data_IF_871190481390
#
_entry.id   IF_871190481390
#
_cell.length_a   1.000
_cell.length_b   1.000
_cell.length_c   1.000
_cell.angle_alpha   90.00
_cell.angle_beta   90.00
_cell.angle_gamma   90.00
#
_symmetry.space_group_name_H-M   'P 1'
#
loop_
_entity.id
_entity.type
_entity.pdbx_description
1 polymer ?
#
# COMPACT_ATOMS: atom_id res chain seq x y z
N UNK A 1 9.93 2.98 20.76
CA UNK A 1 9.33 1.70 20.61
C UNK A 1 10.03 1.44 18.96
N UNK A 2 10.06 0.41 18.47
CA UNK A 2 10.92 -0.22 17.32
C UNK A 2 9.61 0.12 16.37
N UNK A 3 9.96 0.44 15.28
CA UNK A 3 9.16 0.35 13.84
C UNK A 3 8.52 -0.92 13.78
N UNK A 4 7.25 -0.78 13.59
CA UNK A 4 6.89 -1.79 12.80
C UNK A 4 7.26 -2.29 11.23
N UNK A 5 7.75 -3.33 11.07
CA UNK A 5 8.58 -3.69 9.96
C UNK A 5 6.74 -4.85 9.12
N UNK A 6 6.94 -4.63 8.01
CA UNK A 6 5.87 -5.44 7.03
C UNK A 6 6.91 -5.91 5.76
N UNK A 7 6.03 -6.50 5.09
CA UNK A 7 6.34 -7.24 3.87
C UNK A 7 5.54 -7.52 2.59
N UNK A 8 5.76 -7.04 1.60
CA UNK A 8 4.74 -6.84 0.37
C UNK A 8 5.39 -8.51 -0.11
N UNK A 9 3.69 -8.63 -0.51
CA UNK A 9 3.29 -10.26 -0.72
C UNK A 9 3.73 -10.03 -1.69
N UNK A 10 4.11 -11.77 -2.42
CA UNK A 10 4.57 -11.84 -3.82
C UNK A 10 3.20 -11.58 -4.58
N UNK A 11 3.02 -11.00 -5.09
CA UNK A 11 2.23 -10.67 -6.59
C UNK A 11 3.23 -10.69 -8.86
N UNK A 12 3.85 -10.42 -8.33
CA UNK A 12 4.62 -10.76 -9.31
C UNK A 12 4.59 -12.05 -10.62
N UNK A 13 4.97 -11.90 -12.15
CA UNK A 13 4.67 -12.78 -12.87
C UNK A 13 5.71 -13.90 -12.61
N UNK A 14 6.66 -14.13 -11.72
CA UNK A 14 7.01 -14.69 -11.05
C UNK A 14 7.08 -16.10 -9.76
N UNK A 15 5.96 -15.37 -9.15
CA UNK A 15 5.31 -16.49 -8.25
C UNK A 15 3.55 -17.08 -8.89
N UNK A 16 3.62 -17.94 -7.92
CA UNK A 16 2.32 -18.78 -7.87
C UNK A 16 1.33 -18.47 -6.89
N UNK A 17 0.48 -17.64 -7.48
CA UNK A 17 -0.17 -17.00 -6.47
C UNK A 17 -1.22 -17.96 -4.64
N UNK A 18 -1.77 -18.66 -5.76
CA UNK A 18 -2.38 -20.02 -5.01
C UNK A 18 -1.59 -20.64 -4.00
N UNK A 19 -0.21 -20.86 -4.00
CA UNK A 19 0.69 -21.88 -3.78
C UNK A 19 1.51 -20.92 -2.76
N UNK A 20 2.40 -19.88 -3.19
CA UNK A 20 3.04 -19.09 -2.38
C UNK A 20 2.67 -17.99 -1.78
N UNK A 21 1.85 -17.45 -2.26
CA UNK A 21 0.87 -15.92 -1.52
C UNK A 21 0.50 -16.76 0.21
N UNK A 22 0.33 -17.73 0.50
CA UNK A 22 -0.15 -18.42 1.58
C UNK A 22 1.11 -18.92 2.20
N UNK A 23 2.09 -19.54 1.44
CA UNK A 23 3.52 -19.33 2.06
C UNK A 23 4.16 -18.43 2.71
N UNK A 24 4.46 -17.69 2.18
CA UNK A 24 4.66 -16.39 1.87
C UNK A 24 4.20 -15.66 3.43
N UNK A 25 3.27 -15.48 3.35
CA UNK A 25 2.49 -15.06 4.63
C UNK A 25 2.40 -15.58 5.60
N UNK A 26 2.45 -16.79 5.37
CA UNK A 26 2.34 -17.52 6.66
C UNK A 26 4.00 -17.58 7.80
N UNK A 27 5.22 -17.56 5.96
CA UNK A 27 6.41 -17.44 6.84
C UNK A 27 6.90 -16.15 7.25
N UNK A 28 6.47 -15.23 6.27
CA UNK A 28 6.31 -14.06 7.17
C UNK A 28 5.84 -13.55 8.47
N UNK A 29 4.82 -13.78 9.00
CA UNK A 29 4.20 -13.96 10.27
C UNK A 29 5.33 -14.51 11.27
N UNK A 30 5.83 -15.52 10.93
CA UNK A 30 6.54 -16.62 11.75
C UNK A 30 7.55 -15.89 12.31
N UNK A 31 8.48 -15.42 11.22
CA UNK A 31 9.44 -14.23 11.27
C UNK A 31 9.53 -13.21 11.96
N UNK A 32 7.83 -12.70 12.26
CA UNK A 32 7.70 -11.85 12.80
C UNK A 32 7.08 -10.22 12.19
N UNK A 33 6.77 -10.28 10.94
CA UNK A 33 6.48 -9.24 9.98
C UNK A 33 5.43 -8.90 10.65
N UNK A 34 4.94 -7.83 11.12
CA UNK A 34 3.70 -7.24 11.86
C UNK A 34 2.28 -7.06 10.88
N UNK A 35 2.92 -7.05 9.61
CA UNK A 35 1.92 -6.47 8.35
C UNK A 35 2.07 -7.12 7.14
N UNK A 36 1.47 -7.31 6.28
CA UNK A 36 1.36 -8.21 4.86
C UNK A 36 1.01 -7.23 4.00
N UNK A 37 1.28 -6.89 2.61
CA UNK A 37 1.00 -5.30 1.99
C UNK A 37 0.82 -6.06 0.10
N UNK A 38 0.22 -5.55 0.05
CA UNK A 38 -0.27 -5.57 -1.66
C UNK A 38 -0.30 -4.28 -2.38
N UNK A 39 0.02 -4.17 -3.60
CA UNK A 39 -0.09 -3.16 -4.49
C UNK A 39 -0.99 -3.39 -5.54
N UNK A 40 -1.79 -2.49 -6.44
CA UNK A 40 -2.31 -2.61 -7.57
C UNK A 40 -1.95 -2.54 -8.74
N UNK A 41 -1.94 -3.21 -10.04
CA UNK A 41 -1.82 -2.74 -11.30
C UNK A 41 -2.40 -4.08 -12.06
N UNK A 42 -3.34 -3.40 -12.96
CA UNK A 42 -4.63 -4.16 -13.81
C UNK A 42 -3.96 -4.29 -15.14
N UNK A 43 -3.49 -3.95 -15.61
CA UNK A 43 -2.63 -3.86 -17.28
C UNK A 43 -1.07 -3.54 -16.81
N UNK A 44 -0.30 -3.66 -18.21
CA UNK A 44 0.51 -3.23 -18.90
C UNK A 44 0.15 -3.15 -20.00
N UNK A 45 0.47 -1.78 -20.78
CA UNK A 45 0.09 -1.32 -22.24
C UNK A 45 1.55 -1.56 -22.87
N UNK A 46 1.00 -2.41 -23.87
CA UNK A 46 1.66 -2.46 -24.69
C UNK A 46 1.59 -2.05 -26.44
N UNK A 47 1.65 -0.93 -26.85
CA UNK A 47 2.21 -0.01 -26.75
C UNK A 47 1.69 1.24 -25.53
N UNK A 48 2.79 1.76 -25.05
CA UNK A 48 2.51 2.20 -23.17
C UNK A 48 1.25 3.74 -24.05
N UNK A 49 0.70 4.32 -23.84
CA UNK A 49 0.03 5.62 -24.04
C UNK A 49 0.74 6.75 -23.15
N UNK A 50 1.76 6.66 -22.27
CA UNK A 50 2.67 7.37 -21.59
C UNK A 50 3.45 6.71 -20.70
N UNK A 51 4.81 7.42 -20.56
CA UNK A 51 5.40 7.03 -19.65
C UNK A 51 5.15 6.24 -17.91
N UNK A 52 5.80 6.04 -16.99
CA UNK A 52 6.07 5.75 -15.97
C UNK A 52 5.59 6.56 -14.94
N UNK A 53 4.19 6.92 -14.15
CA UNK A 53 4.09 8.25 -13.79
C UNK A 53 3.85 9.68 -14.41
N UNK A 54 3.46 9.35 -15.64
CA UNK A 54 3.02 10.28 -16.60
C UNK A 54 4.42 11.17 -17.18
N UNK A 55 5.30 10.37 -16.37
CA UNK A 55 7.47 10.97 -17.04
C UNK A 55 7.51 10.81 -18.81
N UNK A 56 7.80 11.66 -19.51
CA UNK A 56 8.00 11.08 -21.24
C UNK A 56 8.94 10.19 -21.14
N UNK A 57 8.64 9.12 -22.02
CA UNK A 57 9.55 8.05 -22.15
C UNK A 57 10.63 7.30 -21.26
N UNK A 58 10.17 7.92 -19.80
CA UNK A 58 10.19 6.49 -18.67
C UNK A 58 9.58 5.28 -18.86
N UNK A 59 10.29 4.34 -19.32
CA UNK A 59 9.74 3.22 -19.16
C UNK A 59 9.33 2.23 -18.56
N UNK A 60 8.08 1.71 -18.66
CA UNK A 60 7.10 0.86 -17.21
C UNK A 60 8.23 -0.39 -16.82
N UNK A 61 8.45 -0.50 -15.27
CA UNK A 61 9.45 -1.91 -15.37
C UNK A 61 8.43 -3.09 -15.47
N UNK A 62 9.53 -3.73 -15.91
CA UNK A 62 8.93 -5.21 -16.71
C UNK A 62 8.32 -5.80 -15.57
N UNK A 63 8.34 -5.82 -14.42
CA UNK A 63 7.78 -6.72 -12.98
C UNK A 63 6.06 -6.00 -12.95
N UNK A 64 5.54 -4.89 -13.59
CA UNK A 64 4.31 -4.41 -13.67
C UNK A 64 3.91 -5.55 -15.16
N UNK A 65 4.49 -6.35 -16.01
CA UNK A 65 4.00 -7.08 -17.01
C UNK A 65 2.84 -8.17 -16.26
N UNK A 66 3.26 -8.67 -15.43
CA UNK A 66 1.73 -9.48 -14.71
C UNK A 66 2.01 -8.94 -13.08
N UNK A 67 1.01 -8.76 -12.40
CA UNK A 67 0.74 -8.43 -11.01
C UNK A 67 -0.74 -8.76 -10.96
N UNK A 68 -0.80 -9.98 -9.63
CA UNK A 68 -1.76 -10.41 -9.22
C UNK A 68 -3.01 -9.95 -8.53
N UNK A 69 -4.41 -9.76 -8.71
CA UNK A 69 -5.31 -8.90 -8.43
C UNK A 69 -5.07 -8.76 -6.50
N UNK A 70 -4.87 -7.58 -6.20
CA UNK A 70 -4.59 -7.39 -4.61
C UNK A 70 -5.49 -7.68 -3.51
N UNK A 71 -7.16 -7.78 -3.80
CA UNK A 71 -8.16 -7.97 -3.04
C UNK A 71 -8.23 -9.38 -2.63
N UNK A 72 -7.68 -10.77 -3.80
CA UNK A 72 -7.48 -11.70 -3.96
C UNK A 72 -6.28 -12.43 -3.40
N UNK A 73 -5.61 -11.75 -3.64
CA UNK A 73 -3.89 -12.05 -2.56
C UNK A 73 -4.07 -11.85 -1.53
N UNK A 74 -5.00 -10.46 -0.91
CA UNK A 74 -4.94 -10.69 0.52
C UNK A 74 -6.24 -11.36 1.27
N UNK A 75 -7.09 -11.84 0.44
CA UNK A 75 -7.72 -12.72 1.23
C UNK A 75 -6.60 -14.47 1.12
N UNK A 76 -6.55 -14.60 -0.01
CA UNK A 76 -5.23 -15.64 0.69
C UNK A 76 -4.43 -15.12 1.71
N UNK A 77 -3.78 -14.20 1.58
CA UNK A 77 -2.65 -14.54 3.08
C UNK A 77 -3.76 -14.19 4.28
N UNK A 78 -5.10 -13.66 4.58
CA UNK A 78 -6.16 -13.67 5.33
C UNK A 78 -6.43 -15.07 6.07
N UNK A 79 -6.58 -16.06 4.85
CA UNK A 79 -6.75 -17.58 5.32
C UNK A 79 -5.39 -18.01 5.62
N UNK A 80 -4.15 -17.59 5.31
CA UNK A 80 -3.27 -18.39 5.86
C UNK A 80 -2.49 -17.67 7.35
N UNK A 81 -2.63 -16.73 7.81
CA UNK A 81 -2.39 -15.92 8.89
C UNK A 81 -3.03 -15.52 10.11
N UNK A 82 -2.63 -15.12 11.20
CA UNK A 82 -4.00 -14.92 12.01
C UNK A 82 -3.21 -13.79 12.69
N UNK A 83 -2.59 -13.12 12.65
CA UNK A 83 -1.81 -11.94 13.62
C UNK A 83 -1.56 -10.61 12.57
N UNK A 84 -0.75 -10.84 11.30
CA UNK A 84 -0.16 -10.00 10.57
C UNK A 84 -1.51 -8.87 10.01
N UNK A 85 -1.46 -8.06 9.61
CA UNK A 85 -1.98 -6.59 9.65
C UNK A 85 -2.15 -6.90 8.07
N UNK A 86 -3.28 -6.90 7.06
CA UNK A 86 -3.38 -6.62 5.30
C UNK A 86 -3.32 -5.41 4.91
N UNK A 87 -2.85 -5.14 4.46
CA UNK A 87 -2.33 -3.76 3.92
C UNK A 87 -2.73 -3.92 2.14
N UNK A 88 -3.04 -2.61 1.99
CA UNK A 88 -3.12 -2.02 0.64
C UNK A 88 -2.03 -1.07 0.15
N UNK A 89 -0.98 -0.88 -0.87
CA UNK A 89 -0.49 0.04 -1.51
C UNK A 89 0.15 0.30 -2.48
N UNK A 90 -0.73 1.06 -3.33
CA UNK A 90 -2.31 1.27 -2.83
C UNK A 90 -3.51 0.85 -3.86
N UNK A 91 -4.70 0.63 -3.21
CA UNK A 91 -5.66 0.18 -4.40
C UNK A 91 -5.51 1.52 -4.92
N UNK A 92 -6.18 1.66 -6.83
CA UNK A 92 -6.13 2.89 -7.39
C UNK A 92 -7.85 2.63 -7.18
N UNK A 93 -8.57 3.42 -6.12
CA UNK A 93 -9.53 3.22 -6.30
C UNK A 93 -10.73 3.71 -7.02
N UNK A 94 -10.21 4.62 -8.10
CA UNK A 94 -11.17 5.00 -9.00
C UNK A 94 -11.35 4.07 -10.03
N UNK A 95 -10.66 2.71 -10.31
CA UNK A 95 -10.68 1.80 -10.71
C UNK A 95 -11.52 0.59 -10.73
N UNK A 96 -12.41 1.09 -9.30
CA UNK A 96 -13.68 0.16 -8.40
C UNK A 96 -14.49 1.21 -8.68
N UNK A 97 -15.45 -0.08 -8.25
CA UNK A 97 -17.33 0.51 -8.04
C UNK A 97 -17.20 1.09 -6.74
N UNK A 98 -17.41 2.20 -5.98
CA UNK A 98 -17.15 2.46 -4.93
C UNK A 98 -17.84 1.86 -3.77
N UNK A 99 -19.37 1.12 -3.84
CA UNK A 99 -19.95 0.28 -3.09
C UNK A 99 -19.53 -0.58 -2.88
N UNK A 100 -18.75 -1.60 -4.56
CA UNK A 100 -18.46 -3.29 -4.29
C UNK A 100 -16.71 -2.69 -3.68
N UNK A 101 -16.23 -2.09 -3.46
CA UNK A 101 -14.98 -1.95 -3.06
C UNK A 101 -15.05 -1.42 -1.44
N UNK A 102 -15.89 -0.85 -0.97
CA UNK A 102 -16.44 -0.89 0.61
C UNK A 102 -16.74 -2.11 0.95
N UNK A 103 -17.89 -2.82 0.47
CA UNK A 103 -18.51 -4.04 0.71
C UNK A 103 -17.23 -5.26 0.99
N UNK A 104 -16.29 -5.49 -0.25
CA UNK A 104 -15.11 -6.08 -0.52
C UNK A 104 -14.38 -6.39 1.04
N UNK A 105 -13.56 -4.90 1.23
CA UNK A 105 -12.75 -4.24 2.29
C UNK A 105 -13.67 -4.54 3.38
N UNK A 106 -14.79 -4.24 3.77
CA UNK A 106 -15.91 -4.59 4.96
C UNK A 106 -15.83 -5.99 5.33
N UNK A 107 -15.84 -6.98 4.04
CA UNK A 107 -15.87 -8.38 4.40
C UNK A 107 -14.69 -9.06 4.53
N UNK A 108 -13.62 -8.87 4.03
CA UNK A 108 -12.49 -8.81 4.05
C UNK A 108 -11.37 -8.61 5.56
N UNK A 109 -12.27 -7.04 6.10
CA UNK A 109 -11.97 -7.17 7.48
C UNK A 109 -12.63 -8.21 8.47
N UNK A 110 -13.72 -8.23 8.29
CA UNK A 110 -14.75 -8.67 9.07
C UNK A 110 -14.17 -10.58 8.64
N UNK A 111 -13.39 -10.80 7.79
CA UNK A 111 -13.17 -12.37 7.58
C UNK A 111 -11.50 -12.36 8.37
N UNK A 112 -11.18 -11.42 8.16
CA UNK A 112 -9.71 -11.43 9.01
C UNK A 112 -9.92 -11.28 10.42
N UNK A 113 -10.71 -10.64 10.63
CA UNK A 113 -10.94 -10.56 12.53
C UNK A 113 -10.23 -8.98 12.40
N UNK A 114 -10.69 -7.89 11.70
CA UNK A 114 -10.21 -6.94 12.13
C UNK A 114 -8.95 -6.50 10.99
N UNK A 115 -8.35 -7.52 10.28
CA UNK A 115 -6.73 -7.11 10.49
C UNK A 115 -5.94 -6.43 9.24
N UNK A 116 -7.50 -5.38 8.43
CA UNK A 116 -7.35 -4.72 7.39
C UNK A 116 -6.46 -3.43 7.23
N UNK A 117 -6.02 -2.76 6.85
CA UNK A 117 -5.29 -1.35 6.29
C UNK A 117 -5.33 -1.08 4.71
N UNK A 118 -5.96 0.41 4.58
CA UNK A 118 -6.06 0.35 3.39
C UNK A 118 -5.92 1.38 2.95
N UNK A 119 -4.21 1.61 1.93
CA UNK A 119 -3.68 2.39 1.19
C UNK A 119 -4.84 2.64 -0.37
N UNK A 120 -5.34 3.87 -0.27
CA UNK A 120 -6.29 4.07 -1.37
C UNK A 120 -5.62 5.22 -2.05
N UNK A 121 -5.82 5.11 -3.47
CA UNK A 121 -5.00 6.10 -4.04
C UNK A 121 -5.58 6.50 -5.40
N UNK A 122 -5.37 7.55 -6.32
CA UNK A 122 -5.87 7.77 -7.62
C UNK A 122 -5.59 7.09 -8.67
N UNK A 123 -4.39 6.57 -8.80
CA UNK A 123 -3.64 5.96 -10.37
C UNK A 123 -3.03 6.77 -10.71
N UNK A 124 -2.33 6.66 -11.58
CA UNK A 124 -1.76 7.66 -12.96
C UNK A 124 -1.77 7.12 -14.13
N UNK A 125 -2.45 5.74 -14.36
CA UNK A 125 -2.33 5.20 -15.38
C UNK A 125 -3.32 5.48 -16.22
N UNK A 126 -3.52 6.44 -17.58
CA UNK A 126 -4.50 6.39 -18.81
C UNK A 126 -4.98 4.77 -19.17
N UNK A 127 -3.84 4.02 -19.66
CA UNK A 127 -4.52 3.17 -19.90
C UNK A 127 -5.19 2.17 -18.90
N UNK A 128 -4.71 1.90 -17.43
CA UNK A 128 -5.60 1.18 -16.86
C UNK A 128 -6.98 1.78 -16.71
N UNK A 129 -7.37 3.38 -16.66
CA UNK A 129 -8.18 3.70 -16.40
C UNK A 129 -9.50 3.76 -17.82
N UNK A 130 -8.70 3.62 -18.48
CA UNK A 130 -9.58 3.23 -20.24
C UNK A 130 -9.94 1.76 -20.39
N UNK A 131 -8.99 0.98 -20.04
CA UNK A 131 -9.37 -0.64 -19.34
C UNK A 131 -10.69 -0.91 -18.39
N UNK A 132 -10.70 -0.13 -17.44
CA UNK A 132 -11.65 0.13 -16.53
C UNK A 132 -13.12 0.45 -16.56
N UNK A 133 -13.30 0.71 -17.68
CA UNK A 133 -14.62 1.17 -17.76
C UNK A 133 -15.15 2.26 -17.11
N UNK A 134 -14.63 3.19 -16.00
CA UNK A 134 -14.67 3.56 -14.67
C UNK A 134 -14.79 5.48 -15.45
N UNK A 135 -15.02 6.76 -14.58
CA UNK A 135 -15.27 7.54 -14.66
C UNK A 135 -14.07 8.09 -15.28
N UNK A 136 -13.80 9.26 -16.04
CA UNK A 136 -13.23 10.33 -16.64
C UNK A 136 -11.62 10.51 -15.72
N UNK A 137 -10.62 10.36 -16.30
CA UNK A 137 -9.37 10.64 -14.91
C UNK A 137 -9.15 11.55 -14.71
N UNK A 138 -9.59 12.97 -15.92
CA UNK A 138 -9.64 13.98 -15.20
C UNK A 138 -10.45 14.01 -13.14
N UNK A 139 -11.08 13.58 -13.27
CA UNK A 139 -12.14 13.30 -12.39
C UNK A 139 -12.03 12.67 -11.22
N UNK A 140 -10.79 11.50 -11.48
CA UNK A 140 -10.27 10.89 -10.14
C UNK A 140 -10.06 11.17 -9.03
N UNK A 141 -9.47 12.61 -8.65
CA UNK A 141 -9.49 13.19 -6.90
C UNK A 141 -10.84 13.12 -6.62
N UNK A 142 -12.45 13.63 -7.04
CA UNK A 142 -13.61 13.46 -6.77
C UNK A 142 -14.25 12.01 -6.55
N UNK A 143 -13.43 11.51 -7.55
CA UNK A 143 -13.80 9.66 -7.18
C UNK A 143 -13.48 9.33 -6.40
N UNK A 144 -12.41 9.36 -5.76
CA UNK A 144 -11.54 9.24 -5.03
C UNK A 144 -12.24 9.48 -3.18
N UNK A 145 -12.47 10.93 -3.63
CA UNK A 145 -13.53 11.59 -2.56
C UNK A 145 -14.73 10.50 -2.03
N UNK A 146 -15.36 10.42 -3.33
CA UNK A 146 -16.93 9.79 -3.06
C UNK A 146 -16.24 7.92 -2.49
N UNK A 147 -15.16 7.46 -2.89
CA UNK A 147 -15.13 6.37 -2.24
C UNK A 147 -14.92 6.60 -1.02
N UNK A 148 -14.09 7.38 -0.40
CA UNK A 148 -14.18 7.44 1.13
C UNK A 148 -15.09 7.81 1.62
N UNK A 149 -16.30 8.05 1.04
CA UNK A 149 -17.54 8.65 2.12
C UNK A 149 -18.42 7.47 1.91
N UNK A 150 -18.17 6.55 0.65
CA UNK A 150 -19.11 5.41 0.55
C UNK A 150 -18.22 4.48 0.99
N UNK A 151 -17.24 4.26 1.87
CA UNK A 151 -16.47 3.55 2.55
C UNK A 151 -17.07 3.39 3.71
N UNK A 152 -16.67 4.75 4.35
CA UNK A 152 -17.53 5.25 5.65
C UNK A 152 -18.78 5.05 6.20
N UNK A 153 -19.70 5.18 4.85
CA UNK A 153 -21.07 5.23 4.89
C UNK A 153 -21.49 3.53 5.25
N UNK A 154 -20.99 2.82 4.28
CA UNK A 154 -20.80 0.91 4.06
C UNK A 154 -20.37 0.36 5.50
N UNK A 155 -19.24 0.85 6.13
CA UNK A 155 -18.89 0.33 6.87
C UNK A 155 -19.70 1.02 8.37
N UNK A 156 -20.14 2.06 8.51
CA UNK A 156 -21.36 2.43 9.34
C UNK A 156 -22.49 1.72 10.16
N UNK A 157 -23.54 1.99 11.18
CA UNK A 157 -24.29 1.35 11.54
C UNK A 157 -25.30 1.39 10.43
N UNK A 158 -26.28 0.37 10.33
CA UNK A 158 -27.37 0.06 9.79
C UNK A 158 -28.61 0.98 10.36
N UNK A 159 -29.21 1.25 9.29
CA UNK A 159 -29.43 1.54 7.86
C UNK A 159 -28.44 2.13 7.17
N UNK A 160 -27.98 2.04 6.15
CA UNK A 160 -26.77 2.77 5.10
C UNK A 160 -27.64 3.15 4.16
N UNK A 161 -27.30 4.38 4.13
CA UNK A 161 -28.01 5.33 3.59
C UNK A 161 -26.92 6.42 2.25
N UNK A 162 -26.48 6.45 1.39
CA UNK A 162 -25.92 7.41 0.83
C UNK A 162 -26.25 7.89 -0.39
N UNK A 163 -26.18 9.51 -1.40
CA UNK A 163 -26.35 10.02 -1.92
C UNK A 163 -25.19 10.79 -2.39
N UNK A 164 -24.58 10.19 -3.61
CA UNK A 164 -22.88 10.66 -4.38
C UNK A 164 -23.54 10.71 -5.79
N UNK A 165 -22.42 11.27 -6.79
CA UNK A 165 -22.54 11.17 -8.30
C UNK A 165 -22.33 9.62 -8.72
N UNK A 166 -21.80 8.76 -8.13
CA UNK A 166 -21.21 7.53 -9.03
C UNK A 166 -22.24 6.83 -7.99
N UNK A 167 -22.42 6.40 -6.84
CA UNK A 167 -22.81 5.54 -6.18
C UNK A 167 -24.15 6.09 -5.13
N UNK A 168 -25.55 5.50 -5.32
CA UNK A 168 -26.38 5.82 -4.42
C UNK A 168 -26.85 4.36 -4.42
N UNK A 169 -27.38 4.32 -2.25
CA UNK A 169 -27.40 3.68 -1.70
C UNK A 169 -29.03 3.91 -0.99
N UNK A 170 -29.83 3.31 -1.28
CA UNK A 170 -31.26 3.57 -0.76
C UNK A 170 -31.20 3.00 0.47
N UNK A 171 -31.67 3.28 1.64
CA UNK A 171 -31.99 2.86 3.39
C UNK A 171 -32.12 1.09 3.24
N UNK A 172 -30.15 0.70 3.38
CA UNK A 172 -30.29 -0.62 3.18
C UNK A 172 -29.62 -1.19 4.58
N UNK A 173 -30.00 -2.79 4.84
CA UNK A 173 -28.36 -3.05 5.69
C UNK A 173 -27.24 -3.70 4.77
N UNK A 174 -26.21 -3.49 5.32
CA UNK A 174 -25.04 -3.73 4.38
C UNK A 174 -24.38 -4.69 5.39
N UNK A 175 -24.47 -5.89 5.04
CA UNK A 175 -23.82 -7.20 6.16
C UNK A 175 -22.20 -7.80 5.17
N UNK A 176 -21.58 -8.34 5.86
CA UNK A 176 -21.24 -8.03 7.36
C UNK A 176 -20.04 -6.82 7.74
N UNK A 177 -20.20 -5.95 8.41
CA UNK A 177 -19.73 -5.24 9.13
C UNK A 177 -18.07 -5.17 9.28
N UNK A 178 -17.24 -4.49 9.49
CA UNK A 178 -15.74 -4.74 9.88
C UNK A 178 -15.90 -4.99 11.20
N UNK A 179 -15.26 -6.07 11.43
CA UNK A 179 -15.04 -6.29 13.06
C UNK A 179 -14.20 -4.69 13.88
N UNK A 180 -13.56 -4.23 13.43
CA UNK A 180 -13.09 -2.80 13.99
C UNK A 180 -13.26 -1.65 12.45
N UNK A 181 -12.81 -0.54 13.27
CA UNK A 181 -13.10 0.85 12.28
C UNK A 181 -12.12 0.47 11.23
N UNK A 182 -11.88 0.42 10.35
CA UNK A 182 -10.63 0.28 9.06
C UNK A 182 -9.78 1.24 8.61
N UNK A 183 -9.15 1.25 9.15
CA UNK A 183 -8.12 2.67 8.37
C UNK A 183 -8.11 2.71 7.21
N UNK A 184 -7.75 4.02 6.82
CA UNK A 184 -7.40 4.69 5.02
C UNK A 184 -6.03 4.95 5.18
N UNK A 185 -5.33 4.63 4.47
CA UNK A 185 -3.70 5.87 4.49
C UNK A 185 -4.10 6.29 3.01
N UNK A 186 -3.34 7.21 3.59
CA UNK A 186 -3.59 8.08 1.48
C UNK A 186 -1.89 8.65 1.38
N UNK A 187 -1.49 8.37 0.04
CA UNK A 187 -0.31 8.99 -0.52
C UNK A 187 -0.93 11.08 -0.69
N UNK A 188 0.36 11.26 -0.10
CA UNK A 188 0.12 13.06 -0.61
C UNK A 188 1.26 13.77 -1.03
N UNK A 189 1.28 14.26 -2.09
CA UNK A 189 2.26 15.03 -2.89
C UNK A 189 1.34 16.27 -3.16
N UNK A 190 0.53 16.99 -3.03
CA UNK A 190 0.17 18.23 -3.60
C UNK A 190 -0.96 18.60 -2.37
N UNK A 191 -1.13 19.94 -2.50
CA UNK A 191 -2.00 20.50 -1.74
C UNK A 191 -3.32 19.91 -1.64
N UNK A 192 -3.70 19.72 -2.52
CA UNK A 192 -5.31 19.19 -2.46
C UNK A 192 -5.05 17.20 -1.82
N UNK A 193 -3.89 17.11 -2.14
CA UNK A 193 -3.99 15.41 -1.71
C UNK A 193 -3.82 15.65 0.17
N UNK A 194 -2.91 16.89 0.19
CA UNK A 194 -2.54 17.09 1.75
C UNK A 194 -4.08 17.12 2.49
N UNK A 195 -4.91 18.34 2.09
CA UNK A 195 -6.25 18.57 2.14
C UNK A 195 -7.36 17.22 2.47
N UNK A 196 -7.07 16.28 0.90
CA UNK A 196 -7.89 15.09 1.69
C UNK A 196 -7.11 13.92 2.60
N UNK A 197 -6.13 13.83 3.14
CA UNK A 197 -5.60 13.14 4.08
C UNK A 197 -5.90 13.57 5.61
N UNK A 198 -5.58 14.61 5.23
CA UNK A 198 -6.17 15.62 7.17
C UNK A 198 -7.73 15.58 7.21
N UNK A 199 -8.61 15.89 5.83
CA UNK A 199 -9.73 15.83 6.16
C UNK A 199 -10.47 14.76 6.24
N UNK A 200 -10.01 13.45 5.68
CA UNK A 200 -10.73 11.95 5.33
C UNK A 200 -9.32 10.97 5.77
N UNK A 201 -8.59 10.83 5.14
CA UNK A 201 -7.84 9.96 6.01
C UNK A 201 -7.28 9.79 7.01
N UNK A 202 -7.16 8.79 7.44
CA UNK A 202 -6.68 8.41 9.43
C UNK A 202 -5.40 8.38 9.47
N UNK A 203 -3.80 8.20 8.29
CA UNK A 203 -3.00 8.37 8.35
C UNK A 203 -2.55 8.78 6.80
N UNK A 204 -1.18 8.49 6.41
CA UNK A 204 -0.48 9.23 5.21
C UNK A 204 0.66 7.59 5.09
N UNK A 205 0.64 7.67 3.64
CA UNK A 205 1.25 6.34 3.13
C UNK A 205 2.10 7.29 2.33
N UNK A 206 3.65 7.04 2.21
CA UNK A 206 4.48 7.79 1.83
C UNK A 206 5.28 6.18 0.97
N UNK A 207 6.32 6.91 -0.26
CA UNK A 207 7.29 5.69 -0.40
C UNK A 207 8.62 6.20 0.14
N UNK A 208 9.51 5.45 0.27
CA UNK A 208 10.92 6.08 0.88
C UNK A 208 11.34 6.19 -0.28
N UNK A 209 11.69 7.07 -0.65
CA UNK A 209 12.20 7.64 -2.26
C UNK A 209 12.99 8.76 -2.26
N UNK A 210 14.21 8.90 -2.60
CA UNK A 210 15.07 9.76 -1.99
C UNK A 210 16.23 9.69 -1.02
N UNK A 211 16.58 10.57 -0.23
CA UNK A 211 16.74 10.69 1.33
C UNK A 211 16.07 10.60 2.43
N UNK A 212 16.35 10.48 3.73
CA UNK A 212 15.98 10.08 4.51
C UNK A 212 14.98 11.92 5.39
N UNK A 213 16.12 12.46 5.26
CA UNK A 213 15.85 13.84 4.85
C UNK A 213 14.41 14.36 4.03
N UNK A 214 14.26 13.95 3.09
CA UNK A 214 13.35 14.86 1.80
C UNK A 214 11.96 13.68 2.83
N UNK A 215 12.34 12.76 3.35
CA UNK A 215 11.04 12.00 3.69
C UNK A 215 10.48 12.87 5.16
N UNK A 216 11.46 13.15 5.87
CA UNK A 216 11.38 13.96 6.99
C UNK A 216 10.48 15.11 7.04
N UNK A 217 11.29 16.07 5.99
CA UNK A 217 10.54 16.99 5.35
C UNK A 217 9.17 17.01 5.16
N UNK A 218 8.76 16.06 4.25
CA UNK A 218 7.47 15.68 3.75
C UNK A 218 6.27 15.46 5.14
N UNK A 219 7.03 14.29 5.99
CA UNK A 219 6.13 14.87 7.16
C UNK A 219 5.69 15.64 8.08
N UNK A 220 6.95 17.02 7.95
CA UNK A 220 7.09 18.12 8.74
C UNK A 220 5.76 19.00 8.03
N UNK A 221 5.92 18.30 6.49
CA UNK A 221 4.52 19.30 5.91
C UNK A 221 3.53 18.62 6.32
N UNK A 222 3.39 17.54 6.34
CA UNK A 222 1.82 16.80 6.45
C UNK A 222 1.41 16.98 8.19
N UNK A 223 2.34 17.41 9.26
CA UNK A 223 1.95 17.66 10.24
C UNK A 223 1.69 19.14 10.53
N UNK A 224 2.13 20.03 9.75
CA UNK A 224 1.96 21.53 9.81
C UNK A 224 0.72 21.67 9.34
N UNK A 225 0.29 20.93 8.06
CA UNK A 225 -0.50 21.12 7.08
C UNK A 225 -2.02 20.63 8.23
N UNK A 226 -1.41 19.56 8.93
CA UNK A 226 -2.57 19.05 9.96
C UNK A 226 -3.05 20.00 10.84
N UNK A 227 -1.92 20.51 11.61
CA UNK A 227 -2.32 21.47 12.99
C UNK A 227 -2.90 22.41 12.26
N UNK A 228 -2.48 23.03 10.90
CA UNK A 228 -3.29 24.22 10.21
C UNK A 228 -4.96 24.23 9.95
N UNK A 229 -5.14 22.54 10.10
CA UNK A 229 -6.52 22.52 9.93
C UNK A 229 -7.13 21.91 11.17
N UNK A 230 -6.84 22.53 12.35
CA UNK A 230 -7.32 21.72 13.84
C UNK A 230 -6.75 20.67 13.91
N UNK A 231 -6.76 19.54 13.01
CA UNK A 231 -6.76 18.49 13.30
C UNK A 231 -6.13 17.64 14.73
N UNK A 232 -6.88 17.01 15.40
CA UNK A 232 -6.28 16.50 16.82
C UNK A 232 -6.00 14.92 16.82
N UNK A 233 -6.67 14.40 15.80
CA UNK A 233 -6.24 12.83 15.71
C UNK A 233 -5.09 12.56 15.42
N UNK A 234 -4.02 11.35 15.75
CA UNK A 234 -2.94 11.08 15.12
C UNK A 234 -3.29 10.62 13.78
N UNK A 235 -2.26 10.90 13.05
CA UNK A 235 -2.00 10.80 11.45
C UNK A 235 -1.10 9.36 11.87
N UNK A 236 -1.88 8.29 11.41
CA UNK A 236 -1.03 6.73 11.31
C UNK A 236 -0.01 7.03 9.82
N UNK A 237 1.20 6.44 10.33
CA UNK A 237 1.87 6.27 8.94
C UNK A 237 2.38 4.84 8.21
N UNK A 238 2.77 4.56 7.06
CA UNK A 238 2.67 3.21 6.66
C UNK A 238 3.64 3.52 5.32
N UNK A 239 5.13 3.32 5.46
CA UNK A 239 6.14 3.66 4.62
C UNK A 239 6.72 2.54 3.87
N UNK A 240 6.31 2.42 2.32
CA UNK A 240 6.82 1.57 1.50
C UNK A 240 8.45 1.65 1.43
N UNK A 241 8.94 0.80 1.20
CA UNK A 241 10.53 0.46 0.61
C UNK A 241 10.50 -0.25 -0.33
N UNK A 242 11.22 0.13 -1.30
CA UNK A 242 11.16 -0.47 -2.52
C UNK A 242 12.84 -0.91 -3.02
N UNK A 243 12.76 -2.42 -2.22
CA UNK A 243 14.29 -2.33 -2.31
C UNK A 243 14.73 -3.16 -3.52
N UNK A 244 15.95 -3.30 -4.55
CA UNK A 244 16.61 -4.10 -4.97
C UNK A 244 18.03 -4.68 -4.35
N UNK A 245 17.13 -5.62 -4.04
CA UNK A 245 18.29 -6.44 -3.29
C UNK A 245 19.49 -7.41 -4.75
N UNK A 246 20.60 -7.57 -4.02
CA UNK A 246 21.13 -8.21 -4.47
C UNK A 246 22.41 -9.28 -3.44
N UNK A 247 22.86 -10.43 -4.13
CA UNK A 247 23.73 -11.03 -3.18
C UNK A 247 25.15 -10.11 -3.04
N UNK A 248 25.44 -9.17 -3.70
CA UNK A 248 26.60 -8.32 -3.52
C UNK A 248 26.32 -7.19 -3.11
N UNK A 249 27.00 -6.19 -2.17
CA UNK A 249 27.09 -4.91 -1.89
C UNK A 249 26.89 -4.26 -3.72
N UNK A 250 26.58 -3.02 -3.92
CA UNK A 250 26.51 -2.77 -4.95
C UNK A 250 27.38 -1.61 -5.04
N UNK A 251 28.70 -1.30 -5.51
CA UNK A 251 30.02 -0.46 -5.38
C UNK A 251 29.55 0.54 -6.23
N UNK A 252 28.85 0.94 -7.00
CA UNK A 252 28.72 2.06 -7.59
C UNK A 252 28.64 3.34 -7.22
N UNK A 253 29.16 4.33 -7.58
CA UNK A 253 28.97 5.54 -7.13
C UNK A 253 27.12 6.08 -7.11
N UNK A 254 26.52 5.41 -8.08
CA UNK A 254 25.57 6.10 -8.49
C UNK A 254 23.85 5.21 -7.86
N UNK A 255 24.41 4.55 -6.94
CA UNK A 255 23.75 3.27 -6.14
C UNK A 255 22.64 4.35 -5.51
N UNK A 256 21.32 3.77 -5.62
CA UNK A 256 20.03 4.31 -4.86
C UNK A 256 20.07 3.87 -3.63
N UNK A 257 18.93 4.28 -2.84
CA UNK A 257 18.59 3.92 -1.70
C UNK A 257 17.83 2.41 -1.61
N UNK A 258 18.34 2.05 -0.70
CA UNK A 258 17.86 0.18 -0.89
C UNK A 258 18.24 -0.39 -2.08
N UNK A 259 19.32 0.13 -2.84
CA UNK A 259 19.68 -1.13 -3.33
C UNK A 259 21.20 -2.16 -3.40
N UNK A 260 21.12 -2.96 -3.47
CA UNK A 260 22.61 -3.72 -2.63
C UNK A 260 22.39 -5.04 -2.35
N UNK A 261 23.12 -5.40 -1.33
CA UNK A 261 23.07 -5.97 -0.82
C UNK A 261 22.34 -6.02 0.68
N UNK A 262 21.66 -6.88 1.44
CA UNK A 262 20.95 -6.64 3.29
C UNK A 262 21.30 -5.68 3.80
N UNK A 263 22.47 -5.74 4.28
CA UNK A 263 23.96 -4.82 4.99
C UNK A 263 23.37 -3.51 4.52
N UNK A 264 23.84 -3.13 3.03
CA UNK A 264 23.10 -1.96 2.34
C UNK A 264 21.75 -1.16 2.40
N UNK A 265 21.05 -2.34 2.20
CA UNK A 265 19.50 -1.85 2.57
C UNK A 265 18.70 -1.75 3.85
N UNK A 266 19.54 -2.46 4.67
CA UNK A 266 19.59 -2.40 6.42
C UNK A 266 20.10 -0.88 6.91
N UNK A 267 21.31 -0.40 6.69
CA UNK A 267 21.91 0.69 6.43
C UNK A 267 21.64 1.79 5.97
N UNK A 268 20.50 1.31 4.44
CA UNK A 268 19.65 3.28 4.49
C UNK A 268 18.55 3.15 5.00
N UNK A 269 18.14 1.86 5.76
CA UNK A 269 16.66 2.06 6.75
C UNK A 269 16.70 2.77 7.84
N UNK A 270 17.96 2.61 8.41
CA UNK A 270 18.88 2.83 9.70
C UNK A 270 18.12 4.64 10.11
N UNK A 271 18.16 5.76 9.30
CA UNK A 271 17.91 7.17 9.30
C UNK A 271 16.45 7.51 8.78
N UNK A 272 16.02 6.38 7.96
CA UNK A 272 14.46 6.09 8.04
C UNK A 272 13.89 6.14 9.32
N UNK A 273 14.06 4.57 9.80
CA UNK A 273 13.54 4.63 11.00
C UNK A 273 13.77 5.74 12.46
N UNK A 274 14.74 6.31 12.24
CA UNK A 274 15.04 7.67 13.04
C UNK A 274 13.76 9.30 12.83
N UNK A 275 13.07 8.96 11.87
CA UNK A 275 12.01 9.57 11.76
C UNK A 275 10.99 9.22 12.88
N UNK A 276 10.58 8.37 13.01
CA UNK A 276 9.51 8.48 14.11
C UNK A 276 8.30 7.89 13.59
N UNK A 277 8.15 7.38 12.18
CA UNK A 277 7.29 7.24 11.35
C UNK A 277 6.78 5.23 11.88
N UNK A 278 5.43 5.02 12.27
CA UNK A 278 4.95 3.81 12.95
C UNK A 278 5.39 2.40 11.84
N UNK A 279 5.38 2.69 10.77
CA UNK A 279 5.93 1.42 9.86
C UNK A 279 6.89 1.25 8.90
N UNK A 280 7.69 0.60 8.17
CA UNK A 280 8.09 0.25 7.22
C UNK A 280 7.92 -0.91 6.84
N UNK A 281 7.38 -1.01 5.54
CA UNK A 281 6.94 -1.99 4.60
C UNK A 281 8.21 -2.63 3.62
N UNK A 282 8.54 -3.17 3.46
CA UNK A 282 9.69 -3.80 2.67
C UNK A 282 9.09 -4.73 1.23
N UNK A 283 9.15 -3.97 0.34
CA UNK A 283 9.33 -4.80 -0.97
C UNK A 283 10.28 -5.25 -1.50
N UNK A 284 10.18 -6.73 -1.59
CA UNK A 284 11.66 -7.59 -1.73
C UNK A 284 11.50 -8.06 -2.61
N UNK A 285 10.25 -7.78 -3.71
CA UNK A 285 9.65 -9.05 -5.12
C UNK A 285 11.06 -9.07 -5.89
N UNK A 286 11.46 -7.85 -6.32
CA UNK A 286 12.54 -7.77 -7.18
C UNK A 286 13.98 -8.57 -6.68
N UNK A 287 14.49 -9.23 -7.38
CA UNK A 287 15.98 -10.26 -7.48
C UNK A 287 15.32 -11.63 -7.18
N UNK A 288 14.31 -12.06 -6.12
CA UNK A 288 14.48 -13.25 -5.74
C UNK A 288 13.54 -13.91 -6.79
N UNK A 289 14.08 -15.61 -7.34
CA UNK A 289 13.80 -16.31 -8.51
C UNK A 289 12.15 -16.46 -7.89
N UNK A 290 12.13 -16.97 -6.67
CA UNK A 290 11.02 -17.63 -6.07
C UNK A 290 10.76 -17.25 -5.03
N UNK A 291 10.03 -18.33 -4.53
CA UNK A 291 9.30 -18.12 -3.06
C UNK A 291 10.01 -18.40 -2.05
N UNK A 292 10.80 -18.95 -2.17
CA UNK A 292 11.63 -20.08 -1.16
C UNK A 292 12.84 -18.69 -1.02
N UNK A 293 13.43 -18.00 -2.13
CA UNK A 293 14.33 -17.19 -2.21
C UNK A 293 13.77 -16.00 -1.60
N UNK A 294 12.69 -15.87 -2.01
CA UNK A 294 11.64 -14.44 -1.26
C UNK A 294 11.61 -14.48 0.47
N UNK A 295 10.99 -15.74 1.13
CA UNK A 295 11.63 -16.30 2.40
C UNK A 295 12.74 -15.90 3.07
N UNK A 296 13.80 -16.26 2.14
CA UNK A 296 15.22 -16.78 2.98
C UNK A 296 15.39 -15.15 3.00
N UNK A 297 15.34 -14.22 1.86
CA UNK A 297 15.68 -12.65 1.49
C UNK A 297 14.87 -12.66 2.70
N UNK A 298 13.41 -12.31 3.20
CA UNK A 298 12.61 -12.00 3.85
C UNK A 298 13.18 -12.09 5.86
N UNK A 299 13.37 -13.65 5.85
CA UNK A 299 14.32 -13.60 6.88
C UNK A 299 15.98 -13.13 7.58
N UNK A 300 16.56 -12.83 6.36
CA UNK A 300 17.88 -12.38 6.24
C UNK A 300 17.90 -10.65 6.48
N UNK A 301 17.13 -10.36 6.35
CA UNK A 301 16.29 -8.44 5.72
C UNK A 301 15.55 -8.22 7.43
N UNK A 302 14.80 -9.30 8.04
CA UNK A 302 13.76 -8.80 8.92
C UNK A 302 15.04 -8.69 10.41
N UNK A 303 16.16 -10.03 10.32
CA UNK A 303 16.90 -10.21 10.85
C UNK A 303 18.33 -8.92 11.15
N UNK A 304 18.90 -9.14 9.76
CA UNK A 304 19.65 -7.57 9.77
C UNK A 304 18.62 -6.13 10.61
N UNK A 305 17.62 -6.07 10.02
CA UNK A 305 16.73 -5.11 10.32
C UNK A 305 16.44 -4.79 11.82
N UNK A 306 16.42 -6.08 12.95
CA UNK A 306 16.04 -6.09 14.04
C UNK A 306 17.43 -5.87 14.95
N UNK A 307 18.74 -6.11 14.19
CA UNK A 307 20.00 -6.07 14.91
C UNK A 307 19.84 -4.76 14.83
N UNK A 308 20.04 -3.72 13.95
CA UNK A 308 20.50 -2.49 13.21
C UNK A 308 19.77 -1.96 14.54
N UNK A 309 18.85 -2.33 15.13
CA UNK A 309 17.45 -1.53 16.41
C UNK A 309 16.13 -1.28 15.79
N UNK A 310 16.32 -1.47 14.59
CA UNK A 310 15.25 -0.68 14.01
C UNK A 310 13.53 -1.91 14.87
#
# INVERSE_FOLDING_TARGET
>A
MAARLGLSLPQTRQFDIGRDVPDVARTAEEIGYESLWVFERALFPEPATQGLYGVPNLPWPDLYRGVAEPLVTLTLAAAATQRARLGTSVLVAPLHGPFQLARTLGTLDAASGGRVVVGLGTGWSHDEYAAAGVAPFEERGRVLDEVLDVCRAVWGPDPVSYEGRLTRIESAVVAPKPARPIPILLPAFSKKALARLVDRGDGWQPVAQGGADQLAAQWRQVQDFAAERGRTEPIQSAVRVNARPSAKAYDGADRQPFQGNVDQIVSDLVPYAEIGLDEYFLDLQEGPRDAEELKDLAAEVYAAARAAGI
#
